data_IF_963282860288
#
_entry.id   IF_963282860288
#
_cell.length_a   1.000
_cell.length_b   1.000
_cell.length_c   1.000
_cell.angle_alpha   90.00
_cell.angle_beta   90.00
_cell.angle_gamma   90.00
#
_symmetry.space_group_name_H-M   'P 1'
#
loop_
_entity.id
_entity.type
_entity.pdbx_description
1 polymer ?
#
# COMPACT_ATOMS: atom_id res chain seq x y z
N UNK A 1 -14.31 21.01 59.30
CA UNK A 1 -13.26 21.48 59.66
C UNK A 1 -12.11 20.12 59.26
N UNK A 2 -11.36 20.34 58.13
CA UNK A 2 -10.62 21.18 57.32
C UNK A 2 -10.59 20.98 56.32
N UNK A 3 -10.74 21.43 55.54
CA UNK A 3 -10.19 21.03 53.68
C UNK A 3 -9.18 21.54 53.59
N UNK A 4 -8.11 20.91 53.02
CA UNK A 4 -6.65 20.99 52.38
C UNK A 4 -6.91 21.61 50.65
N UNK A 5 -5.80 22.67 50.55
CA UNK A 5 -5.47 23.55 49.99
C UNK A 5 -4.77 23.10 48.74
N UNK A 6 -4.61 23.43 47.36
CA UNK A 6 -3.80 23.22 46.45
C UNK A 6 -2.43 24.36 46.17
N UNK A 7 -1.48 23.87 46.29
CA UNK A 7 -0.42 24.86 46.05
C UNK A 7 0.07 25.68 45.23
N UNK A 8 -0.27 26.91 45.41
CA UNK A 8 0.06 28.17 44.29
C UNK A 8 1.62 28.34 43.49
N UNK A 9 1.65 28.40 42.24
CA UNK A 9 2.80 28.69 41.57
C UNK A 9 3.07 30.55 42.35
N UNK A 10 4.47 30.74 43.12
CA UNK A 10 5.20 31.88 42.37
C UNK A 10 6.59 32.14 41.97
N UNK A 11 6.32 33.08 41.25
CA UNK A 11 7.53 33.77 40.47
C UNK A 11 8.61 34.37 40.62
N UNK A 12 9.80 34.13 39.50
CA UNK A 12 11.00 35.55 39.44
C UNK A 12 12.03 35.58 40.34
N UNK A 13 13.03 35.28 39.90
CA UNK A 13 14.18 36.23 39.97
C UNK A 13 15.23 36.14 39.23
N UNK A 14 15.40 37.45 38.58
CA UNK A 14 16.95 36.95 37.40
C UNK A 14 17.94 37.38 38.10
N UNK A 15 19.09 37.25 37.75
CA UNK A 15 20.49 37.38 38.16
C UNK A 15 21.49 37.49 37.12
N UNK A 16 21.52 39.04 36.68
CA UNK A 16 22.69 39.33 35.67
C UNK A 16 24.09 38.79 36.26
N UNK A 17 24.73 38.52 35.03
CA UNK A 17 26.13 38.77 34.87
C UNK A 17 26.82 39.11 33.50
N UNK A 18 27.32 40.51 33.25
CA UNK A 18 28.14 40.82 32.29
C UNK A 18 29.52 40.62 32.34
N UNK A 19 29.82 41.28 31.20
CA UNK A 19 31.61 41.26 31.06
C UNK A 19 31.80 39.80 30.13
N UNK A 20 32.39 40.26 28.92
CA UNK A 20 33.41 40.82 28.51
C UNK A 20 33.33 40.28 26.44
N UNK A 21 32.95 41.66 25.98
CA UNK A 21 33.48 41.75 24.52
C UNK A 21 34.47 41.30 24.18
N UNK A 22 34.89 39.90 23.47
CA UNK A 22 35.69 40.29 22.35
C UNK A 22 35.77 40.36 21.09
N UNK A 23 35.54 41.43 20.00
CA UNK A 23 35.88 41.46 18.71
C UNK A 23 36.98 40.46 18.18
N UNK A 24 36.72 39.98 16.77
CA UNK A 24 37.77 39.76 15.92
C UNK A 24 36.56 39.25 14.81
N UNK A 25 37.71 39.57 13.81
CA UNK A 25 36.97 40.50 11.93
C UNK A 25 36.24 39.09 11.54
N UNK A 26 35.49 39.64 10.18
CA UNK A 26 35.20 38.07 9.31
C UNK A 26 35.79 37.68 8.03
N UNK A 27 36.51 36.96 8.23
CA UNK A 27 37.46 36.58 7.01
C UNK A 27 37.28 34.96 6.61
N UNK A 28 36.17 34.16 6.63
CA UNK A 28 36.36 32.82 6.46
C UNK A 28 35.47 32.78 5.18
N UNK A 29 35.59 32.41 4.36
CA UNK A 29 34.75 32.02 3.28
C UNK A 29 34.14 30.90 3.00
N UNK A 30 33.56 30.49 3.12
CA UNK A 30 33.07 28.98 3.42
C UNK A 30 32.56 28.83 1.67
N UNK A 31 33.67 28.02 1.50
CA UNK A 31 33.86 27.43 -0.18
C UNK A 31 32.79 26.19 -0.21
N UNK A 32 31.65 26.44 -0.85
CA UNK A 32 30.86 25.62 -1.49
C UNK A 32 31.51 24.86 -2.05
N UNK A 33 30.88 23.26 -1.94
CA UNK A 33 31.65 22.15 -2.72
C UNK A 33 30.71 21.96 -3.94
N UNK A 34 30.78 22.82 -4.82
CA UNK A 34 30.21 21.79 -6.15
C UNK A 34 29.19 20.69 -6.05
N UNK A 35 27.87 20.27 -6.64
CA UNK A 35 27.57 19.23 -6.65
C UNK A 35 28.02 18.26 -8.16
N UNK A 36 28.49 17.20 -7.81
CA UNK A 36 28.91 16.18 -8.92
C UNK A 36 28.22 16.59 -9.72
N UNK A 37 28.57 16.80 -11.24
CA UNK A 37 28.06 16.62 -12.38
C UNK A 37 26.88 15.50 -12.67
N UNK A 38 26.08 16.31 -13.40
CA UNK A 38 24.83 15.41 -13.94
C UNK A 38 25.47 14.34 -14.89
N UNK A 39 25.65 13.13 -14.50
CA UNK A 39 25.45 12.04 -15.63
C UNK A 39 24.35 12.35 -17.00
N UNK A 40 25.53 12.78 -17.96
CA UNK A 40 24.87 12.05 -19.52
C UNK A 40 24.51 11.20 -19.77
N UNK A 41 22.68 11.63 -19.99
CA UNK A 41 21.87 10.30 -20.97
C UNK A 41 22.35 9.87 -21.79
N UNK A 42 22.86 8.55 -21.37
CA UNK A 42 23.13 7.55 -22.94
C UNK A 42 23.28 5.92 -22.48
N UNK A 43 22.84 5.37 -22.09
CA UNK A 43 22.00 3.32 -22.36
C UNK A 43 21.23 3.55 -22.31
N UNK A 44 20.69 3.12 -23.65
CA UNK A 44 19.89 2.31 -24.42
C UNK A 44 19.23 0.93 -23.15
N UNK A 45 18.17 1.38 -22.51
CA UNK A 45 17.29 0.24 -21.93
C UNK A 45 17.00 -0.87 -23.29
N UNK A 46 17.77 -1.88 -22.51
CA UNK A 46 17.53 -3.60 -23.39
C UNK A 46 15.70 -3.52 -23.31
N UNK A 47 14.74 -3.70 -24.39
CA UNK A 47 13.26 -3.54 -24.42
C UNK A 47 13.26 -4.85 -23.88
N UNK A 48 12.55 -5.01 -22.75
CA UNK A 48 11.77 -6.08 -22.10
C UNK A 48 11.29 -7.22 -23.20
N UNK A 49 11.34 -8.07 -22.93
CA UNK A 49 11.52 -9.48 -24.31
C UNK A 49 9.31 -9.32 -23.66
N UNK A 50 8.75 -8.88 -25.11
CA UNK A 50 7.68 -8.54 -25.19
C UNK A 50 7.44 -10.17 -25.13
N UNK A 51 6.29 -10.56 -23.70
CA UNK A 51 5.72 -11.79 -24.02
C UNK A 51 3.97 -11.21 -24.57
N UNK A 52 3.96 -10.46 -25.06
CA UNK A 52 2.57 -10.90 -25.69
C UNK A 52 2.42 -11.59 -26.02
N UNK A 53 1.70 -13.14 -25.57
CA UNK A 53 1.62 -14.36 -25.70
C UNK A 53 -0.04 -13.82 -26.97
N UNK A 54 -0.23 -13.99 -28.21
CA UNK A 54 -1.10 -13.86 -28.88
C UNK A 54 -2.75 -14.62 -28.23
N UNK A 55 -3.22 -13.44 -28.31
CA UNK A 55 -4.66 -14.17 -27.67
C UNK A 55 -5.28 -15.10 -27.93
N UNK A 56 -5.15 -16.32 -26.92
CA UNK A 56 -5.67 -17.86 -27.85
C UNK A 56 -7.21 -17.02 -27.79
N UNK A 57 -7.97 -18.21 -28.95
CA UNK A 57 -9.47 -18.63 -29.33
C UNK A 57 -10.00 -18.91 -27.72
N UNK A 58 -9.17 -19.97 -27.11
CA UNK A 58 -9.44 -20.50 -26.27
C UNK A 58 -9.57 -19.88 -24.10
N UNK A 59 -9.52 -18.52 -24.48
CA UNK A 59 -9.37 -18.08 -22.93
C UNK A 59 -11.16 -17.83 -22.76
N UNK A 60 -11.39 -18.15 -21.16
CA UNK A 60 -12.38 -18.76 -20.57
C UNK A 60 -12.77 -17.02 -20.37
N UNK A 61 -14.31 -17.07 -20.86
CA UNK A 61 -15.17 -15.87 -21.00
C UNK A 61 -16.12 -15.69 -20.07
N UNK A 62 -16.22 -14.81 -19.24
CA UNK A 62 -17.27 -14.80 -18.03
C UNK A 62 -18.41 -13.17 -18.24
N UNK A 63 -19.27 -13.15 -17.99
CA UNK A 63 -20.31 -11.76 -18.10
C UNK A 63 -20.31 -11.26 -16.82
N UNK A 64 -20.82 -9.94 -17.00
CA UNK A 64 -21.16 -9.38 -15.50
C UNK A 64 -21.92 -9.71 -14.66
N UNK A 65 -23.13 -10.51 -15.00
CA UNK A 65 -24.05 -10.74 -14.25
C UNK A 65 -23.66 -12.47 -13.31
N UNK A 66 -22.33 -13.08 -14.28
CA UNK A 66 -21.34 -14.31 -13.40
C UNK A 66 -20.63 -13.28 -12.18
N UNK A 67 -19.97 -12.42 -12.20
CA UNK A 67 -19.46 -11.90 -11.11
C UNK A 67 -20.29 -10.93 -10.01
N UNK A 68 -21.86 -10.14 -10.70
CA UNK A 68 -22.31 -9.77 -9.77
C UNK A 68 -23.29 -11.09 -8.54
N UNK A 69 -23.23 -12.67 -9.30
CA UNK A 69 -23.52 -13.54 -8.48
C UNK A 69 -22.26 -14.04 -7.77
N UNK A 70 -21.36 -14.27 -8.24
CA UNK A 70 -19.85 -14.49 -7.19
C UNK A 70 -20.12 -13.56 -6.16
N UNK A 71 -20.28 -12.27 -6.50
CA UNK A 71 -20.00 -11.06 -5.49
C UNK A 71 -21.02 -11.68 -4.12
N UNK A 72 -22.63 -11.67 -4.54
CA UNK A 72 -23.60 -12.37 -3.97
C UNK A 72 -23.46 -13.16 -3.00
N UNK A 73 -22.56 -14.39 -3.93
CA UNK A 73 -22.14 -15.44 -3.36
C UNK A 73 -21.33 -15.22 -1.68
N UNK A 74 -20.02 -14.76 -1.85
CA UNK A 74 -19.20 -14.31 -1.16
C UNK A 74 -19.80 -13.01 0.03
N UNK A 75 -20.62 -12.22 -0.30
CA UNK A 75 -21.00 -11.53 0.23
C UNK A 75 -22.22 -11.48 0.46
N UNK A 76 -23.67 -12.35 1.20
CA UNK A 76 -24.40 -12.36 1.51
C UNK A 76 -25.35 -11.37 2.16
N UNK A 77 -24.07 -10.59 2.93
CA UNK A 77 -24.02 -9.08 3.74
C UNK A 77 -23.24 -8.16 2.90
N UNK A 78 -23.57 -6.99 1.79
CA UNK A 78 -22.25 -6.71 1.44
C UNK A 78 -21.66 -5.83 2.32
N UNK A 79 -20.22 -5.60 2.48
CA UNK A 79 -18.94 -5.13 3.21
C UNK A 79 -19.10 -3.55 3.07
N UNK A 80 -19.27 -2.69 4.44
CA UNK A 80 -19.30 -1.22 4.70
C UNK A 80 -18.40 -0.37 3.78
N UNK A 81 -16.70 -1.71 3.85
CA UNK A 81 -15.79 -1.11 3.31
C UNK A 81 -14.73 -1.89 3.17
N UNK A 82 -14.26 -2.07 1.35
CA UNK A 82 -13.55 -3.30 0.74
C UNK A 82 -12.31 -2.72 0.15
N UNK A 83 -11.22 -3.56 0.54
CA UNK A 83 -9.89 -3.10 0.08
C UNK A 83 -9.70 -4.37 -1.21
N UNK A 84 -9.76 -3.33 -2.76
CA UNK A 84 -9.67 -4.18 -3.56
C UNK A 84 -8.03 -4.29 -4.25
N UNK A 85 -7.82 -5.84 -4.77
CA UNK A 85 -6.65 -5.69 -5.94
C UNK A 85 -7.38 -6.49 -6.94
N UNK A 86 -6.63 -6.50 -8.34
CA UNK A 86 -7.51 -6.87 -8.85
C UNK A 86 -5.74 -7.34 -10.62
N UNK A 87 -6.17 -8.13 -10.61
CA UNK A 87 -6.20 -8.71 -12.43
C UNK A 87 -6.83 -9.47 -13.13
N UNK A 88 -7.31 -7.99 -14.21
CA UNK A 88 -8.53 -8.51 -14.38
C UNK A 88 -8.40 -10.10 -15.65
N UNK A 89 -7.34 -9.78 -16.23
CA UNK A 89 -7.27 -10.45 -17.52
C UNK A 89 -6.85 -12.11 -16.76
N UNK A 90 -6.63 -12.41 -15.47
CA UNK A 90 -6.52 -13.33 -14.95
C UNK A 90 -8.11 -13.88 -14.80
N UNK A 91 -8.97 -13.34 -15.18
CA UNK A 91 -9.91 -13.88 -14.77
C UNK A 91 -10.82 -14.12 -16.56
N UNK A 92 -10.34 -13.72 -17.57
CA UNK A 92 -10.57 -14.48 -18.57
C UNK A 92 -11.40 -13.01 -18.97
N UNK A 93 -11.63 -13.42 -20.57
CA UNK A 93 -12.71 -12.25 -21.55
C UNK A 93 -13.63 -11.78 -20.64
N UNK A 94 -14.34 -10.72 -20.58
CA UNK A 94 -15.50 -9.94 -19.98
C UNK A 94 -16.54 -10.14 -21.48
N UNK A 95 -17.04 -10.48 -21.60
CA UNK A 95 -18.19 -10.96 -22.91
C UNK A 95 -18.84 -9.36 -23.29
N UNK A 96 -19.19 -9.14 -24.39
CA UNK A 96 -19.33 -7.67 -24.62
C UNK A 96 -18.89 -6.41 -24.25
N UNK A 97 -17.30 -6.57 -23.75
CA UNK A 97 -16.54 -5.60 -23.00
C UNK A 97 -15.34 -5.30 -24.19
N UNK A 98 -14.99 -3.95 -24.53
CA UNK A 98 -13.69 -3.80 -24.71
C UNK A 98 -12.69 -3.72 -23.87
N UNK A 99 -11.33 -3.82 -23.91
CA UNK A 99 -10.78 -3.93 -22.90
C UNK A 99 -10.37 -2.42 -22.41
N UNK A 100 -10.54 -1.49 -22.52
CA UNK A 100 -10.70 -0.25 -22.16
C UNK A 100 -11.89 -0.04 -21.23
N UNK A 101 -12.91 -0.43 -21.56
CA UNK A 101 -14.07 -0.59 -20.60
C UNK A 101 -14.19 -1.28 -19.93
N UNK A 102 -13.68 -2.43 -19.39
CA UNK A 102 -13.63 -3.12 -18.11
C UNK A 102 -13.46 -3.14 -16.78
N UNK A 103 -12.55 -1.37 -16.51
CA UNK A 103 -12.30 -1.46 -15.53
C UNK A 103 -13.56 -0.60 -14.83
N UNK A 104 -14.45 0.08 -15.80
CA UNK A 104 -15.50 1.43 -14.94
C UNK A 104 -16.82 -0.08 -15.26
N UNK A 105 -16.92 -1.23 -16.33
CA UNK A 105 -17.82 -2.09 -15.86
C UNK A 105 -17.84 -2.99 -14.56
N UNK A 106 -16.51 -3.73 -14.27
CA UNK A 106 -16.23 -3.84 -12.82
C UNK A 106 -16.80 -3.20 -11.82
N UNK A 107 -16.24 -1.75 -11.71
CA UNK A 107 -16.22 -0.87 -10.74
C UNK A 107 -18.18 -0.50 -10.54
N UNK A 108 -18.69 -0.55 -11.55
CA UNK A 108 -20.33 0.01 -11.43
C UNK A 108 -20.76 -1.65 -10.91
N UNK A 109 -20.82 -3.05 -11.56
CA UNK A 109 -20.94 -4.43 -10.89
C UNK A 109 -20.06 -4.16 -9.86
N UNK A 110 -20.00 -3.69 -8.78
CA UNK A 110 -18.64 -3.85 -7.69
C UNK A 110 -19.94 -2.84 -6.67
N UNK A 111 -20.02 -1.34 -7.51
CA UNK A 111 -20.88 -0.62 -6.69
C UNK A 111 -22.48 -0.92 -7.10
N UNK A 112 -23.19 -1.49 -7.25
CA UNK A 112 -24.22 -1.99 -7.91
C UNK A 112 -24.25 -3.20 -6.50
N UNK A 113 -23.40 -4.24 -6.20
CA UNK A 113 -23.37 -4.99 -5.33
C UNK A 113 -23.28 -4.12 -3.90
N UNK A 114 -22.30 -3.70 -3.61
CA UNK A 114 -22.03 -2.68 -2.42
C UNK A 114 -22.89 -2.02 -1.90
N UNK A 115 -23.63 -1.27 -3.09
CA UNK A 115 -24.71 0.07 -2.70
C UNK A 115 -23.73 0.99 -2.55
N UNK A 116 -24.60 2.11 -2.50
CA UNK A 116 -23.87 3.69 -2.24
C UNK A 116 -23.02 3.81 -0.95
N UNK A 117 -24.01 3.05 0.13
CA UNK A 117 -23.23 3.32 1.77
C UNK A 117 -21.50 2.60 1.71
N UNK A 118 -21.44 2.03 0.73
CA UNK A 118 -19.92 1.39 1.02
C UNK A 118 -19.16 2.09 0.47
N UNK A 119 -17.56 1.76 1.00
CA UNK A 119 -16.39 2.69 0.83
C UNK A 119 -15.15 1.39 -0.24
N UNK A 120 -15.05 1.75 -1.50
CA UNK A 120 -14.35 0.92 -2.31
C UNK A 120 -12.89 1.77 -1.99
N UNK A 121 -11.85 0.79 -1.50
CA UNK A 121 -10.34 1.23 -1.51
C UNK A 121 -9.44 0.35 -2.39
N UNK A 122 -8.84 1.30 -3.11
CA UNK A 122 -7.72 0.13 -4.13
C UNK A 122 -6.05 1.03 -3.67
N UNK A 123 -4.86 0.22 -3.49
CA UNK A 123 -3.82 0.47 -3.77
C UNK A 123 -3.39 1.48 -5.21
N UNK A 124 -2.60 2.36 -4.55
CA UNK A 124 -2.35 3.53 -5.59
C UNK A 124 -1.06 3.52 -5.80
N UNK A 125 0.04 2.49 -5.29
CA UNK A 125 1.50 2.44 -5.19
C UNK A 125 2.08 3.86 -6.80
N UNK A 126 3.29 4.08 -6.49
CA UNK A 126 4.22 4.57 -6.77
C UNK A 126 5.39 5.11 -6.67
N UNK A 127 6.44 4.27 -6.89
CA UNK A 127 7.93 4.37 -6.21
C UNK A 127 8.79 5.37 -7.10
N UNK A 128 8.01 5.98 -8.22
CA UNK A 128 8.98 7.33 -8.71
C UNK A 128 9.47 8.25 -7.35
N UNK A 129 9.43 8.33 -6.37
CA UNK A 129 9.55 9.38 -4.72
C UNK A 129 10.68 8.77 -4.76
N UNK A 130 10.93 7.58 -4.38
CA UNK A 130 11.97 6.75 -4.40
C UNK A 130 13.48 7.47 -4.76
N UNK A 131 12.83 7.84 -5.93
CA UNK A 131 14.03 8.47 -6.87
C UNK A 131 14.01 9.62 -7.50
N UNK A 132 13.96 10.55 -6.12
CA UNK A 132 13.73 12.04 -6.81
C UNK A 132 12.43 12.38 -7.75
N UNK A 133 11.64 11.61 -8.06
CA UNK A 133 10.52 12.52 -9.11
C UNK A 133 9.35 12.73 -8.09
N UNK A 134 8.88 14.03 -8.29
CA UNK A 134 7.46 14.49 -7.90
C UNK A 134 6.33 13.77 -7.74
N UNK A 135 5.64 13.63 -6.08
CA UNK A 135 4.59 12.88 -6.06
C UNK A 135 3.60 14.21 -5.82
N UNK A 136 2.78 14.28 -6.83
CA UNK A 136 1.46 14.70 -7.02
C UNK A 136 0.30 13.81 -6.41
N UNK A 137 -0.73 14.22 -5.24
CA UNK A 137 -1.71 13.00 -4.47
C UNK A 137 -2.53 13.50 -5.32
N UNK A 138 -2.72 14.67 -6.34
CA UNK A 138 -3.94 14.00 -7.43
C UNK A 138 -3.66 13.43 -8.94
N UNK A 139 -2.54 13.98 -9.22
CA UNK A 139 -1.94 13.81 -11.04
C UNK A 139 -1.15 12.43 -10.82
N UNK A 140 -0.29 12.28 -9.86
CA UNK A 140 0.72 11.32 -9.90
C UNK A 140 -0.15 9.67 -10.30
N UNK A 141 0.25 9.31 -11.28
CA UNK A 141 -0.53 8.04 -11.74
C UNK A 141 -0.33 6.80 -10.76
N UNK A 142 -1.22 5.73 -10.40
CA UNK A 142 -0.61 4.70 -9.96
C UNK A 142 0.02 3.37 -11.01
N UNK A 143 1.27 3.28 -10.89
CA UNK A 143 2.30 2.82 -10.98
C UNK A 143 1.98 0.53 -10.85
N UNK A 144 1.87 -0.39 -11.57
CA UNK A 144 1.58 -1.98 -11.36
C UNK A 144 0.80 -2.49 -10.20
N UNK A 145 -1.00 -1.37 -10.09
CA UNK A 145 -1.80 -1.92 -9.29
C UNK A 145 -3.10 -2.18 -10.34
N UNK A 146 -2.91 -2.68 -11.42
CA UNK A 146 -3.69 -2.90 -12.16
C UNK A 146 -4.67 -1.32 -12.85
N UNK A 147 -5.47 -1.99 -14.02
CA UNK A 147 -6.24 -0.55 -14.53
C UNK A 147 -7.43 0.08 -13.51
N UNK A 148 -8.55 -1.26 -12.88
CA UNK A 148 -9.14 -0.78 -11.82
C UNK A 148 -8.59 0.03 -10.82
N UNK A 149 -7.36 -0.26 -10.34
CA UNK A 149 -6.74 1.23 -8.84
C UNK A 149 -6.68 2.18 -10.14
N UNK A 150 -6.15 2.34 -10.74
CA UNK A 150 -5.96 3.62 -11.63
C UNK A 150 -7.17 4.07 -11.97
N UNK A 151 -8.28 3.40 -12.37
CA UNK A 151 -9.78 3.84 -13.07
C UNK A 151 -10.18 5.04 -11.62
N UNK A 152 -10.52 3.90 -10.34
CA UNK A 152 -10.99 4.12 -9.04
C UNK A 152 -9.85 5.30 -8.77
N UNK A 153 -8.37 5.49 -8.80
CA UNK A 153 -7.81 6.95 -8.46
C UNK A 153 -8.49 8.18 -9.27
N UNK A 154 -9.01 8.05 -10.86
CA UNK A 154 -9.15 8.95 -11.33
C UNK A 154 -10.75 9.47 -11.43
N UNK A 155 -11.32 9.09 -10.78
CA UNK A 155 -12.76 9.57 -10.37
C UNK A 155 -12.51 10.82 -9.50
N UNK A 156 -14.12 11.20 -10.34
CA UNK A 156 -14.09 13.32 -9.48
C UNK A 156 -13.86 12.92 -8.06
N UNK A 157 -14.86 12.01 -7.43
CA UNK A 157 -14.80 11.80 -5.94
C UNK A 157 -13.59 11.15 -5.33
N UNK A 158 -12.94 10.94 -5.75
CA UNK A 158 -12.00 9.76 -5.60
C UNK A 158 -11.41 10.49 -4.34
N UNK A 159 -10.33 9.96 -3.35
CA UNK A 159 -9.93 10.68 -2.34
C UNK A 159 -8.38 9.96 -2.00
N UNK A 160 -7.27 10.21 -2.16
CA UNK A 160 -6.22 9.74 -2.16
C UNK A 160 -5.08 9.56 -0.99
N UNK A 161 -4.55 8.59 -0.49
CA UNK A 161 -3.87 8.99 1.21
C UNK A 161 -2.50 9.70 0.97
N UNK A 162 -1.77 10.46 2.01
CA UNK A 162 -1.04 11.32 1.31
C UNK A 162 0.73 10.94 1.16
N UNK A 163 0.55 9.59 1.76
CA UNK A 163 2.03 8.74 1.84
C UNK A 163 2.37 8.25 0.56
N UNK A 164 3.55 8.96 -0.84
CA UNK A 164 4.11 9.07 -1.74
C UNK A 164 4.17 7.80 -2.92
N UNK A 165 5.08 7.11 -1.60
CA UNK A 165 5.60 5.75 -2.11
C UNK A 165 4.26 4.54 -2.41
N UNK A 166 3.52 4.41 -1.16
CA UNK A 166 2.52 3.45 -1.00
C UNK A 166 1.18 4.05 -0.54
N UNK A 167 0.48 4.63 -1.44
CA UNK A 167 -1.48 5.67 -1.30
C UNK A 167 -2.26 4.22 -1.20
N UNK A 168 -3.61 4.58 -1.22
CA UNK A 168 -4.63 3.91 -1.25
C UNK A 168 -5.69 5.26 -1.95
N UNK A 169 -6.12 4.84 -2.93
CA UNK A 169 -6.91 5.62 -3.54
C UNK A 169 -9.01 5.34 -2.97
N UNK A 170 -9.81 5.60 -2.72
CA UNK A 170 -10.93 5.11 -2.09
C UNK A 170 -11.93 6.25 -2.42
N UNK A 171 -13.26 5.81 -2.79
CA UNK A 171 -14.43 6.13 -3.21
C UNK A 171 -15.74 6.16 -2.21
N UNK A 172 -16.42 6.56 -1.59
CA UNK A 172 -17.49 6.10 -0.72
C UNK A 172 -17.25 6.99 0.55
N UNK A 173 -18.15 6.75 1.86
CA UNK A 173 -18.37 7.89 2.90
C UNK A 173 -17.58 7.91 3.67
N UNK A 174 -16.24 6.75 3.94
CA UNK A 174 -15.05 6.36 4.95
C UNK A 174 -13.94 6.95 3.86
N UNK A 175 -13.89 7.84 2.59
CA UNK A 175 -13.03 8.12 1.96
C UNK A 175 -12.04 8.78 2.63
N UNK A 176 -12.85 9.79 3.37
CA UNK A 176 -12.16 10.95 4.00
C UNK A 176 -11.17 10.40 5.30
N UNK A 177 -11.80 9.87 6.00
CA UNK A 177 -10.92 9.25 7.07
C UNK A 177 -10.05 8.40 6.80
N UNK A 178 -10.33 7.38 5.35
CA UNK A 178 -9.08 6.99 5.17
C UNK A 178 -7.82 7.28 4.52
N UNK A 179 -7.96 8.64 4.24
CA UNK A 179 -6.76 9.00 2.85
C UNK A 179 -6.65 10.50 4.14
N UNK A 180 -6.97 10.72 5.30
CA UNK A 180 -6.41 11.69 5.96
C UNK A 180 -5.09 11.45 6.68
N UNK A 181 -4.59 10.27 7.08
CA UNK A 181 -3.46 10.46 7.55
C UNK A 181 -2.52 10.60 6.64
N UNK A 182 -1.41 11.40 7.53
CA UNK A 182 -0.37 11.74 6.74
C UNK A 182 1.11 11.10 7.57
N UNK A 183 1.27 9.85 8.15
CA UNK A 183 2.34 9.60 8.33
C UNK A 183 3.61 9.36 7.92
N UNK A 184 4.48 9.53 8.65
CA UNK A 184 5.86 9.32 8.00
C UNK A 184 6.66 7.80 7.00
N UNK A 185 5.53 6.37 7.57
CA UNK A 185 5.74 5.64 6.56
C UNK A 185 4.28 4.92 6.26
N UNK A 186 3.79 4.34 5.62
CA UNK A 186 2.42 3.63 5.24
C UNK A 186 1.51 3.18 5.97
N UNK A 187 2.10 1.75 6.44
CA UNK A 187 2.19 1.13 7.50
C UNK A 187 1.67 1.42 8.70
N UNK A 188 2.62 2.57 9.14
CA UNK A 188 2.52 2.93 10.73
C UNK A 188 1.12 3.24 11.16
N UNK A 189 1.14 3.30 12.45
CA UNK A 189 -0.04 3.10 13.69
C UNK A 189 -0.22 4.54 13.31
N UNK A 190 -1.58 4.56 13.02
CA UNK A 190 -2.55 5.63 12.52
C UNK A 190 -2.47 6.10 11.28
N UNK A 191 -1.86 5.21 10.74
CA UNK A 191 -1.61 5.43 8.83
C UNK A 191 -3.04 4.84 8.17
N UNK A 192 -3.13 5.19 7.07
CA UNK A 192 -4.32 4.73 6.31
C UNK A 192 -4.35 2.80 6.16
N UNK A 193 -3.05 2.30 6.59
CA UNK A 193 -3.51 0.65 6.05
C UNK A 193 -3.89 0.59 7.96
N UNK A 194 -3.49 1.17 8.82
CA UNK A 194 -4.04 0.65 10.00
C UNK A 194 -5.36 0.75 10.19
N UNK A 195 -5.74 2.23 9.77
CA UNK A 195 -7.60 2.73 9.30
C UNK A 195 -8.22 1.66 8.91
N UNK A 196 -7.96 0.72 7.69
CA UNK A 196 -8.37 -0.33 7.41
C UNK A 196 -8.47 -1.76 7.96
N UNK A 197 -7.24 -1.63 9.33
CA UNK A 197 -7.48 -2.49 9.96
C UNK A 197 -8.47 -2.52 10.79
N UNK A 198 -8.59 -1.31 11.52
CA UNK A 198 -9.39 -0.40 11.88
C UNK A 198 -10.99 -0.89 11.94
N UNK A 199 -10.91 -0.56 11.18
CA UNK A 199 -12.55 -0.64 10.47
C UNK A 199 -13.12 -2.13 9.58
N UNK A 200 -11.68 -2.95 10.17
CA UNK A 200 -12.38 -4.40 9.66
C UNK A 200 -12.23 -4.52 7.96
N UNK A 201 -11.71 -3.99 7.74
CA UNK A 201 -12.03 -3.76 5.59
C UNK A 201 -11.94 -5.26 4.88
N UNK A 202 -13.10 -5.78 4.22
CA UNK A 202 -13.14 -6.71 3.28
C UNK A 202 -11.74 -6.66 2.36
N UNK A 203 -11.10 -7.61 2.56
CA UNK A 203 -9.89 -7.54 1.38
C UNK A 203 -10.72 -8.61 0.86
N UNK A 204 -10.80 -7.87 -0.93
CA UNK A 204 -11.56 -8.74 -2.22
C UNK A 204 -10.59 -8.42 -3.16
N UNK A 205 -10.39 -9.80 -3.85
CA UNK A 205 -9.23 -10.03 -4.98
C UNK A 205 -9.98 -10.75 -6.27
N UNK A 206 -9.85 -9.40 -7.47
CA UNK A 206 -10.19 -10.15 -8.62
C UNK A 206 -9.03 -11.01 -9.11
N UNK A 207 -9.11 -12.47 -9.70
CA UNK A 207 -8.01 -13.19 -10.08
C UNK A 207 -6.61 -13.23 -10.02
N UNK A 208 -6.20 -12.35 -8.91
CA UNK A 208 -5.00 -12.30 -8.56
C UNK A 208 -4.48 -12.85 -7.32
N UNK A 209 -4.99 -13.85 -6.76
CA UNK A 209 -4.82 -14.71 -5.59
C UNK A 209 -4.87 -13.02 -4.05
N UNK A 210 -4.01 -13.63 -3.43
CA UNK A 210 -3.63 -12.91 -1.86
C UNK A 210 -2.19 -12.15 -2.02
N UNK A 211 -1.18 -12.62 -3.49
CA UNK A 211 0.22 -12.06 -3.52
C UNK A 211 0.12 -10.81 -3.24
N UNK A 212 -0.46 -10.03 -4.12
CA UNK A 212 -0.47 -8.32 -3.88
C UNK A 212 -0.70 -8.11 -2.97
N UNK A 213 -1.50 -8.76 -2.23
CA UNK A 213 -2.49 -7.72 -0.86
C UNK A 213 -1.15 -7.29 0.35
N UNK A 214 -1.34 -6.04 -0.09
CA UNK A 214 -0.13 -5.20 0.76
C UNK A 214 -0.19 -4.81 2.29
N UNK A 215 -1.06 -5.30 2.81
CA UNK A 215 -1.13 -5.65 4.04
C UNK A 215 -0.37 -6.51 5.20
N UNK A 216 0.32 -7.79 4.65
CA UNK A 216 1.10 -8.83 4.49
C UNK A 216 2.46 -7.72 5.25
N UNK A 217 2.87 -6.46 4.53
CA UNK A 217 4.13 -5.64 4.99
C UNK A 217 3.49 -4.73 6.65
N UNK A 218 2.35 -4.33 6.48
CA UNK A 218 1.95 -4.14 7.48
C UNK A 218 1.97 -4.94 9.31
N UNK A 219 1.51 -6.39 8.93
CA UNK A 219 2.40 -7.39 10.02
C UNK A 219 3.88 -7.63 10.06
N UNK A 220 4.46 -7.48 8.98
CA UNK A 220 5.82 -7.89 8.66
C UNK A 220 6.76 -6.44 9.66
N UNK A 221 6.42 -5.13 9.39
CA UNK A 221 6.55 -4.16 10.37
C UNK A 221 5.86 -4.42 11.94
N UNK A 222 5.24 -4.55 12.17
CA UNK A 222 4.58 -5.06 13.43
C UNK A 222 5.51 -6.37 14.48
N UNK A 223 6.07 -7.15 13.47
CA UNK A 223 6.77 -8.04 14.21
C UNK A 223 8.19 -7.36 13.96
N UNK A 224 8.48 -6.78 13.23
CA UNK A 224 10.14 -6.32 13.11
C UNK A 224 11.23 -7.58 12.13
N UNK A 225 10.64 -7.67 11.24
CA UNK A 225 11.09 -9.14 10.37
C UNK A 225 12.72 -8.69 10.30
N UNK A 226 13.47 -9.69 10.12
CA UNK A 226 14.65 -9.76 10.06
C UNK A 226 15.59 -9.09 9.13
N UNK A 227 14.73 -9.32 7.59
CA UNK A 227 14.87 -8.93 6.26
C UNK A 227 14.82 -8.37 5.93
N UNK A 228 13.82 -6.47 6.68
CA UNK A 228 13.51 -5.54 6.40
C UNK A 228 13.98 -4.50 7.35
N UNK A 229 15.07 -3.42 6.79
CA UNK A 229 14.97 -1.84 7.57
C UNK A 229 14.16 -1.11 7.18
N UNK A 230 14.23 0.46 7.74
CA UNK A 230 13.63 1.53 7.13
C UNK A 230 14.79 2.12 6.51
N UNK A 231 14.27 2.68 5.35
CA UNK A 231 14.89 3.64 4.35
C UNK A 231 13.92 4.94 4.61
N UNK A 232 15.07 6.07 4.62
CA UNK A 232 14.08 7.52 3.98
C UNK A 232 14.12 8.02 2.67
N UNK A 233 13.45 8.61 2.55
CA UNK A 233 13.48 9.18 0.64
C UNK A 233 12.57 10.73 1.18
N UNK A 234 13.32 11.30 0.26
CA UNK A 234 12.98 13.43 0.55
C UNK A 234 13.01 13.27 -1.09
N UNK A 235 11.87 14.05 -1.61
CA UNK A 235 11.45 14.34 -2.95
C UNK A 235 10.57 15.20 -3.07
N UNK A 236 10.54 16.53 -3.98
CA UNK A 236 9.15 17.34 -4.32
C UNK A 236 7.52 15.93 -3.92
N UNK A 237 6.92 17.13 -3.36
CA UNK A 237 5.70 16.71 -2.83
C UNK A 237 5.01 17.98 -2.72
N UNK A 238 3.41 17.47 -3.74
CA UNK A 238 2.48 18.33 -3.53
C UNK A 238 1.15 17.62 -3.42
N UNK A 239 0.84 18.23 -2.53
CA UNK A 239 -0.98 17.72 -1.96
C UNK A 239 -2.25 19.18 -2.30
N UNK A 240 -1.72 20.17 -2.46
CA UNK A 240 -2.04 21.51 -2.84
C UNK A 240 -1.18 22.90 -3.20
N UNK A 241 -1.49 23.42 -4.10
CA UNK A 241 -0.77 24.33 -4.47
C UNK A 241 0.86 24.28 -4.65
N UNK A 242 1.79 25.03 -4.22
CA UNK A 242 3.60 24.69 -4.81
C UNK A 242 3.66 23.42 -4.26
N UNK A 243 4.63 22.90 -5.39
CA UNK A 243 5.40 21.52 -4.35
C UNK A 243 6.41 21.97 -3.23
N UNK A 244 6.86 21.15 -2.50
CA UNK A 244 7.48 21.10 -1.29
C UNK A 244 8.44 19.94 -1.79
N UNK A 245 9.80 20.11 -0.60
CA UNK A 245 10.47 19.14 -0.44
C UNK A 245 9.72 18.07 0.87
N UNK A 246 10.07 16.79 0.88
CA UNK A 246 9.06 15.90 2.26
C UNK A 246 10.11 14.76 2.08
N UNK A 247 9.95 14.55 3.68
CA UNK A 247 10.55 13.14 4.33
C UNK A 247 9.31 12.13 4.12
N UNK A 248 9.89 10.77 3.88
CA UNK A 248 9.25 9.71 4.65
C UNK A 248 9.83 8.43 4.30
N UNK A 249 9.32 7.63 5.01
CA UNK A 249 10.07 6.54 5.06
C UNK A 249 9.04 5.10 4.75
N UNK A 250 9.83 3.78 4.26
CA UNK A 250 9.27 2.83 3.79
C UNK A 250 10.25 1.41 4.66
N UNK A 251 9.63 0.64 5.29
CA UNK A 251 10.23 -0.19 5.46
C UNK A 251 10.14 -1.86 4.41
N UNK A 252 11.38 -1.12 3.95
CA UNK A 252 11.91 -1.91 2.61
C UNK A 252 12.79 -3.11 3.29
N UNK A 253 12.72 -4.11 2.06
CA UNK A 253 12.94 -5.20 2.13
C UNK A 253 14.77 -5.32 1.37
N UNK A 254 15.61 -6.16 2.29
CA UNK A 254 17.05 -6.44 1.87
C UNK A 254 17.38 -6.80 0.15
N UNK A 255 17.47 -6.80 -0.59
CA UNK A 255 17.97 -7.32 -1.92
C UNK A 255 18.70 -7.83 -2.01
N UNK A 256 19.88 -7.93 -1.41
CA UNK A 256 21.09 -8.46 -1.48
C UNK A 256 20.67 -9.56 -0.57
N UNK A 257 19.68 -10.11 0.21
CA UNK A 257 19.38 -11.49 0.39
C UNK A 257 18.98 -12.44 -0.24
N UNK A 258 18.32 -12.03 -1.62
CA UNK A 258 17.63 -12.82 -2.87
C UNK A 258 16.65 -13.71 -2.66
N UNK A 259 15.80 -12.76 -1.33
CA UNK A 259 14.38 -13.02 -1.05
C UNK A 259 13.53 -12.85 -1.96
N UNK A 260 12.66 -13.60 -2.05
CA UNK A 260 10.99 -13.00 -2.94
C UNK A 260 10.06 -13.77 -1.43
N UNK A 261 8.98 -12.68 -1.90
CA UNK A 261 7.05 -13.07 -0.87
C UNK A 261 6.72 -14.09 -1.41
N UNK A 262 6.56 -14.51 -0.12
CA UNK A 262 5.93 -16.10 -0.49
C UNK A 262 4.38 -15.94 0.76
N UNK A 263 3.51 -15.99 0.00
CA UNK A 263 2.13 -16.10 1.17
C UNK A 263 1.42 -17.11 0.82
N UNK A 264 2.11 -18.16 0.17
CA UNK A 264 1.40 -19.75 0.31
C UNK A 264 1.12 -20.33 1.86
N UNK A 265 2.08 -19.81 3.11
CA UNK A 265 1.74 -20.30 4.20
C UNK A 265 0.55 -19.56 4.93
N UNK A 266 0.76 -18.82 4.35
CA UNK A 266 -0.33 -17.28 5.00
C UNK A 266 -2.26 -18.03 4.23
N UNK A 267 -1.91 -17.99 3.17
CA UNK A 267 -3.05 -18.82 2.61
C UNK A 267 -3.59 -19.68 2.84
N UNK A 268 -3.02 -20.72 2.98
CA UNK A 268 -2.98 -22.24 3.94
C UNK A 268 -3.66 -22.06 5.37
N UNK A 269 -2.89 -21.45 6.00
CA UNK A 269 -3.49 -20.76 7.37
C UNK A 269 -4.79 -20.20 7.32
N UNK A 270 -4.85 -19.43 6.51
CA UNK A 270 -6.58 -18.19 6.99
C UNK A 270 -7.64 -19.61 5.97
N UNK A 271 -7.57 -20.37 4.89
CA UNK A 271 -8.46 -21.26 4.11
C UNK A 271 -8.26 -22.68 5.31
N UNK A 272 -7.57 -23.01 6.18
CA UNK A 272 -7.89 -23.85 7.04
C UNK A 272 -8.41 -23.43 8.04
N UNK A 273 -8.31 -22.12 8.95
CA UNK A 273 -9.17 -21.56 10.05
C UNK A 273 -10.62 -20.78 9.02
N UNK A 274 -10.64 -21.59 8.11
CA UNK A 274 -11.85 -20.71 7.40
C UNK A 274 -12.55 -20.09 7.27
N UNK A 275 -11.42 -18.68 7.65
CA UNK A 275 -11.14 -17.22 6.97
C UNK A 275 -11.52 -16.85 5.52
N UNK A 276 -10.72 -17.50 4.42
CA UNK A 276 -10.44 -17.44 3.31
C UNK A 276 -11.67 -17.78 2.61
N UNK A 277 -12.54 -17.12 2.05
CA UNK A 277 -13.76 -17.31 1.19
C UNK A 277 -13.07 -17.51 -0.49
N UNK A 278 -13.71 -17.99 -1.02
CA UNK A 278 -13.39 -18.12 -2.91
C UNK A 278 -15.22 -18.67 -3.51
N UNK A 279 -14.71 -17.57 -5.00
CA UNK A 279 -15.65 -18.49 -5.85
C UNK A 279 -14.69 -18.53 -7.15
N UNK A 280 -15.28 -19.05 -8.04
CA UNK A 280 -14.85 -19.22 -9.19
C UNK A 280 -15.69 -18.07 -10.13
N UNK A 281 -14.48 -17.96 -11.00
CA UNK A 281 -15.00 -16.79 -12.44
C UNK A 281 -14.12 -16.85 -13.24
N UNK A 282 -14.82 -16.99 -14.38
CA UNK A 282 -14.05 -17.41 -15.49
C UNK A 282 -12.91 -18.33 -15.23
N UNK A 283 -11.73 -17.45 -15.89
CA UNK A 283 -10.68 -18.37 -15.74
C UNK A 283 -10.05 -18.81 -13.94
N UNK A 284 -10.47 -17.88 -13.66
CA UNK A 284 -9.84 -17.75 -12.00
C UNK A 284 -10.77 -17.76 -10.89
N UNK A 285 -10.53 -16.67 -10.10
CA UNK A 285 -11.25 -16.48 -8.63
C UNK A 285 -11.95 -15.16 -7.97
N UNK A 286 -12.17 -15.27 -7.17
CA UNK A 286 -12.81 -13.92 -5.89
C UNK A 286 -12.00 -14.51 -5.42
N UNK A 287 -11.33 -13.71 -4.42
CA UNK A 287 -11.41 -14.47 -2.52
C UNK A 287 -12.04 -13.30 -1.89
N UNK A 288 -12.12 -13.47 -0.74
CA UNK A 288 -12.36 -12.55 0.19
C UNK A 288 -12.15 -12.78 1.64
N UNK A 289 -11.15 -12.15 2.45
CA UNK A 289 -11.44 -12.72 3.72
C UNK A 289 -10.78 -10.78 4.26
N UNK A 290 -11.61 -11.07 5.88
CA UNK A 290 -11.65 -10.38 7.22
C UNK A 290 -9.79 -8.95 7.02
N UNK A 291 -9.37 -7.51 7.09
CA UNK A 291 -8.41 -7.63 6.80
C UNK A 291 -7.61 -7.60 8.45
N UNK A 292 -8.56 -8.02 9.49
CA UNK A 292 -8.19 -8.17 11.26
C UNK A 292 -7.80 -9.61 10.84
N UNK A 293 -8.55 -10.93 10.02
CA UNK A 293 -8.41 -12.49 10.15
C UNK A 293 -6.77 -12.51 9.29
N UNK A 294 -6.63 -11.43 8.49
CA UNK A 294 -5.64 -11.62 7.50
C UNK A 294 -4.48 -11.35 8.45
N UNK A 295 -4.19 -10.60 9.10
CA UNK A 295 -2.97 -9.37 9.57
C UNK A 295 -2.91 -10.49 10.85
N UNK A 296 -3.81 -10.40 11.97
CA UNK A 296 -3.70 -11.76 12.77
C UNK A 296 -2.92 -13.09 12.50
N UNK A 297 -2.86 -13.98 11.59
CA UNK A 297 -2.92 -14.69 10.53
C UNK A 297 -1.37 -14.46 10.23
N UNK A 298 -1.07 -13.72 9.98
CA UNK A 298 0.30 -13.10 8.83
C UNK A 298 0.80 -13.14 10.37
N UNK A 299 0.57 -12.20 11.49
CA UNK A 299 1.52 -12.13 12.30
C UNK A 299 1.80 -13.39 13.54
N UNK A 300 0.81 -14.31 13.57
CA UNK A 300 0.98 -15.41 14.62
C UNK A 300 2.11 -16.00 13.94
N UNK A 301 2.16 -16.24 12.48
CA UNK A 301 3.01 -17.20 11.26
C UNK A 301 4.38 -16.32 11.19
N UNK A 302 4.63 -15.03 11.70
CA UNK A 302 5.60 -14.52 11.59
C UNK A 302 6.15 -14.71 13.07
N UNK A 303 5.34 -14.62 14.28
CA UNK A 303 6.06 -14.93 15.50
C UNK A 303 6.43 -16.11 15.60
N UNK A 304 5.88 -17.06 15.23
CA UNK A 304 6.17 -18.62 15.08
C UNK A 304 7.95 -18.47 14.50
N UNK A 305 7.69 -18.14 13.25
CA UNK A 305 8.74 -17.69 12.31
C UNK A 305 9.25 -16.42 11.67
N UNK A 306 9.79 -15.59 11.90
CA UNK A 306 10.05 -14.55 11.40
C UNK A 306 10.32 -14.87 9.70
N UNK A 307 10.27 -15.69 8.92
CA UNK A 307 10.44 -15.62 7.53
C UNK A 307 9.82 -16.61 6.92
N UNK A 308 8.57 -17.11 7.48
CA UNK A 308 7.32 -17.91 7.34
C UNK A 308 7.07 -17.42 6.19
N UNK A 309 7.14 -15.69 5.81
CA UNK A 309 6.40 -15.46 4.00
C UNK A 309 7.36 -15.00 3.17
N UNK A 310 8.70 -15.07 3.25
CA UNK A 310 9.74 -15.43 2.30
C UNK A 310 10.71 -16.59 2.47
N UNK A 311 10.97 -16.75 0.81
CA UNK A 311 11.37 -17.93 0.04
C UNK A 311 12.67 -17.25 -0.63
N UNK A 312 13.69 -18.06 -0.83
CA UNK A 312 14.89 -18.02 -1.79
C UNK A 312 14.20 -17.95 -2.93
N UNK A 313 14.88 -16.91 -4.35
CA UNK A 313 14.73 -16.84 -5.51
C UNK A 313 14.93 -18.32 -6.48
N UNK A 314 14.28 -19.28 -6.65
CA UNK A 314 14.23 -20.58 -7.17
C UNK A 314 14.73 -21.88 -6.51
N UNK A 315 13.99 -21.36 -5.33
CA UNK A 315 13.24 -22.81 -4.16
C UNK A 315 12.00 -23.28 -4.07
N UNK A 316 11.92 -24.06 -3.75
CA UNK A 316 10.44 -24.68 -3.56
C UNK A 316 9.63 -24.15 -2.29
N UNK A 317 10.31 -23.15 -1.84
CA UNK A 317 10.20 -22.51 -0.46
C UNK A 317 10.39 -23.03 1.39
N UNK A 318 11.35 -24.27 0.74
CA UNK A 318 12.47 -24.21 1.72
C UNK A 318 13.62 -23.09 2.21
N UNK A 319 13.40 -22.62 3.66
CA UNK A 319 14.60 -21.83 4.04
C UNK A 319 15.03 -22.96 4.92
N UNK A 320 16.59 -23.49 4.11
CA UNK A 320 17.39 -24.51 4.62
C UNK A 320 17.39 -23.53 6.31
N UNK A 321 17.35 -24.76 7.15
CA UNK A 321 17.71 -24.32 8.90
C UNK A 321 18.73 -24.47 9.29
N UNK A 322 19.79 -23.06 9.03
CA UNK A 322 21.33 -23.21 9.11
C UNK A 322 22.46 -22.04 8.53
N UNK A 323 21.26 -21.28 7.26
CA UNK A 323 22.20 -20.81 6.41
C UNK A 323 22.03 -19.41 6.83
N UNK A 324 22.36 -18.90 8.07
CA UNK A 324 22.92 -17.38 8.24
C UNK A 324 24.73 -16.78 7.34
#
# INVERSE_FOLDING_TARGET
>A
MASSPPPRSRPCAAASKTTSLRIWSPSVLWRFRPCPSTPTASSIAAPWPSTSKPWSADMATYALTDLLRALRTLHKEPPGLVFVHSSLFQLGLLQGATPAAIPELIYETLREHLGPQATIAVPTFNFGFCRGELFDRTSTPSRQMGALAEFVRTLPHARRSAHPMQSIAAVGPLAAALTAPDTAGAFERGGSFDTLIEYDARILTLGCGLEPVSLVHWAEERVGVPYRAWKSFCAPYRSTGVARMRTYRMYARDLSLGLQANITPLTAALTHNRQLHHHRLGASQLTSVSSRDFVNTAIALLEANPWALVTHSGTDGSLSPGGI
#
